data_IF_142996097818
#
_entry.id   IF_142996097818
#
_cell.length_a   1.000
_cell.length_b   1.000
_cell.length_c   1.000
_cell.angle_alpha   90.00
_cell.angle_beta   90.00
_cell.angle_gamma   90.00
#
_symmetry.space_group_name_H-M   'P 1'
#
loop_
_entity.id
_entity.type
_entity.pdbx_description
1 polymer ?
#
# COMPACT_ATOMS: atom_id res chain seq x y z
N UNK A 1 -14.71 13.54 5.04
CA UNK A 1 -15.27 12.43 3.94
C UNK A 1 -16.48 11.58 4.69
N UNK A 2 -17.03 10.84 3.22
CA UNK A 2 -18.31 10.72 3.49
C UNK A 2 -18.26 9.27 3.68
N UNK A 3 -18.98 8.52 4.57
CA UNK A 3 -19.16 7.06 5.12
C UNK A 3 -19.74 6.31 3.57
N UNK A 4 -19.45 5.00 3.45
CA UNK A 4 -19.80 4.50 2.64
C UNK A 4 -20.60 3.11 4.04
N UNK A 5 -22.23 3.05 3.78
CA UNK A 5 -22.86 1.83 4.70
C UNK A 5 -22.54 1.37 6.22
N UNK A 6 -22.24 2.98 6.40
CA UNK A 6 -21.08 3.08 7.88
C UNK A 6 -19.68 2.75 8.51
N UNK A 7 -19.45 2.74 7.14
CA UNK A 7 -17.49 2.42 7.12
C UNK A 7 -17.16 3.60 6.97
N UNK A 8 -15.96 3.69 7.18
CA UNK A 8 -14.99 5.46 7.46
C UNK A 8 -13.68 5.16 6.90
N UNK A 9 -13.05 6.18 5.97
CA UNK A 9 -12.38 6.12 5.25
C UNK A 9 -10.58 5.11 6.26
N UNK A 10 -10.67 5.47 7.65
CA UNK A 10 -9.36 5.03 8.29
C UNK A 10 -9.52 3.42 9.25
N UNK A 11 -11.59 2.81 8.72
CA UNK A 11 -11.61 1.43 8.65
C UNK A 11 -10.78 0.93 7.21
N UNK A 12 -11.66 1.50 6.03
CA UNK A 12 -10.30 1.12 4.75
C UNK A 12 -9.06 1.43 4.63
N UNK A 13 -8.45 2.06 5.19
CA UNK A 13 -7.18 2.08 5.57
C UNK A 13 -6.64 1.08 6.37
N UNK A 14 -7.06 0.83 7.25
CA UNK A 14 -7.06 -0.16 7.99
C UNK A 14 -6.85 -1.70 7.73
N UNK A 15 -7.82 -2.00 6.45
CA UNK A 15 -8.37 -3.11 6.36
C UNK A 15 -7.44 -3.22 5.07
N UNK A 16 -6.50 -2.24 4.42
CA UNK A 16 -5.70 -2.45 3.01
C UNK A 16 -4.45 -3.39 3.92
N UNK A 17 -4.61 -3.19 4.95
CA UNK A 17 -3.07 -4.06 5.28
C UNK A 17 -3.12 -5.20 5.05
N UNK A 18 -4.28 -5.92 5.04
CA UNK A 18 -4.59 -6.93 4.44
C UNK A 18 -5.67 -7.55 3.53
N UNK A 19 -6.31 -6.91 2.69
CA UNK A 19 -7.27 -7.07 1.90
C UNK A 19 -7.22 -6.02 1.25
N UNK A 20 -7.12 -6.89 -0.32
CA UNK A 20 -7.61 -5.80 -1.70
C UNK A 20 -9.15 -4.68 -1.74
N UNK A 21 -9.75 -4.23 -2.82
CA UNK A 21 -10.82 -3.92 -2.38
C UNK A 21 -11.78 -4.79 -3.24
N UNK A 22 -11.60 -5.96 -3.86
CA UNK A 22 -12.72 -6.64 -4.03
C UNK A 22 -13.36 -7.35 -2.57
N UNK A 23 -12.14 -8.02 -1.86
CA UNK A 23 -12.22 -8.37 -0.52
C UNK A 23 -12.86 -7.23 0.29
N UNK A 24 -12.60 -6.18 0.76
CA UNK A 24 -12.83 -5.35 1.66
C UNK A 24 -14.34 -4.81 1.00
N UNK A 25 -14.79 -4.97 -0.03
CA UNK A 25 -16.20 -4.80 -0.62
C UNK A 25 -17.43 -5.82 -0.54
N UNK A 26 -16.54 -7.28 -0.50
CA UNK A 26 -17.12 -8.57 -0.44
C UNK A 26 -17.52 -8.52 1.74
N UNK A 27 -16.60 -7.68 2.32
CA UNK A 27 -16.91 -7.62 3.83
C UNK A 27 -17.52 -6.78 4.42
N UNK A 28 -17.42 -5.97 3.28
CA UNK A 28 -18.33 -4.76 3.74
C UNK A 28 -19.77 -5.09 3.12
N UNK A 29 -20.05 -5.86 2.42
CA UNK A 29 -21.28 -6.60 1.53
C UNK A 29 -21.76 -5.07 0.99
N UNK A 30 -20.87 -4.91 -0.18
CA UNK A 30 -21.31 -4.18 -0.96
C UNK A 30 -20.46 -4.41 -2.34
N UNK A 31 -21.05 -3.80 -3.21
CA UNK A 31 -20.44 -3.64 -4.80
C UNK A 31 -19.02 -3.48 -5.06
N UNK A 32 -17.75 -4.04 -5.86
CA UNK A 32 -16.60 -3.60 -6.06
C UNK A 32 -17.02 -2.02 -6.49
N UNK A 33 -18.54 -1.52 -7.64
CA UNK A 33 -18.19 -0.58 -7.99
C UNK A 33 -18.82 0.71 -6.97
N UNK A 34 -19.94 -0.09 -6.17
CA UNK A 34 -19.92 1.33 -5.20
C UNK A 34 -19.10 1.51 -3.87
N UNK A 35 -18.04 0.66 -3.51
CA UNK A 35 -16.11 1.01 -3.20
C UNK A 35 -15.29 2.01 -4.26
N UNK A 36 -15.41 1.74 -5.48
CA UNK A 36 -14.87 2.58 -6.39
C UNK A 36 -15.73 3.67 -6.47
N UNK A 37 -16.67 4.16 -6.06
CA UNK A 37 -17.22 5.33 -6.24
C UNK A 37 -17.18 6.00 -5.25
N UNK A 38 -17.18 5.63 -3.98
CA UNK A 38 -17.12 6.09 -2.94
C UNK A 38 -14.94 6.46 -2.63
N UNK A 39 -14.32 5.38 -2.96
CA UNK A 39 -13.11 5.67 -2.96
C UNK A 39 -12.83 7.32 -4.15
N UNK A 40 -13.30 7.29 -5.19
CA UNK A 40 -13.73 8.43 -6.33
C UNK A 40 -13.94 9.75 -5.31
N UNK A 41 -15.15 9.79 -4.80
CA UNK A 41 -15.92 10.98 -4.03
C UNK A 41 -14.93 11.24 -3.38
N UNK A 42 -14.20 10.20 -2.36
CA UNK A 42 -13.45 10.73 -1.24
C UNK A 42 -11.99 11.15 -1.50
N UNK A 43 -11.65 11.25 -2.81
CA UNK A 43 -10.39 11.47 -3.61
C UNK A 43 -9.03 10.11 -3.05
N UNK A 44 -9.85 8.87 -2.79
CA UNK A 44 -8.82 7.51 -2.07
C UNK A 44 -8.31 7.17 -3.85
N UNK A 45 -7.00 7.31 -3.73
CA UNK A 45 -6.71 6.62 -4.79
C UNK A 45 -5.51 5.39 -4.30
N UNK A 46 -4.96 5.30 -3.24
CA UNK A 46 -4.89 4.63 -2.58
C UNK A 46 -5.25 2.73 -2.84
N UNK A 47 -4.57 2.09 -3.13
CA UNK A 47 -5.07 0.48 -3.12
C UNK A 47 -3.87 -0.22 -2.33
N UNK A 48 -4.09 -1.54 -1.93
CA UNK A 48 -3.24 -2.95 -1.30
C UNK A 48 -2.21 -2.58 -1.70
N UNK A 49 -1.85 -2.03 -2.96
CA UNK A 49 -0.52 -2.93 -3.71
C UNK A 49 0.55 -1.83 -3.30
N UNK A 50 -0.11 -0.69 -3.42
CA UNK A 50 0.34 0.53 -2.39
C UNK A 50 0.99 0.43 -1.17
N UNK A 51 -0.21 0.10 -0.30
CA UNK A 51 0.03 -0.37 1.12
C UNK A 51 1.27 -1.21 1.00
N UNK A 52 1.42 -2.24 0.50
CA UNK A 52 2.32 -3.21 0.48
C UNK A 52 4.03 -2.57 0.06
N UNK A 53 3.92 -2.07 -1.26
CA UNK A 53 4.97 -1.38 -1.76
C UNK A 53 5.49 -0.91 -0.69
N UNK A 54 4.77 0.03 -0.10
CA UNK A 54 5.26 1.51 0.80
C UNK A 54 6.17 0.40 2.28
N UNK A 55 5.43 -0.68 2.42
CA UNK A 55 6.21 -1.80 3.83
C UNK A 55 7.72 -2.25 3.10
N UNK A 56 7.31 -2.34 1.85
CA UNK A 56 8.92 -3.15 1.61
C UNK A 56 10.06 -1.38 1.24
N UNK A 57 9.29 -0.50 0.75
CA UNK A 57 9.91 0.81 0.63
C UNK A 57 10.64 1.06 2.52
N UNK A 58 9.96 0.88 3.15
CA UNK A 58 10.28 1.39 4.68
C UNK A 58 10.90 0.41 4.93
N UNK A 59 10.97 -1.07 5.12
CA UNK A 59 11.82 -1.91 5.50
C UNK A 59 13.31 -2.10 4.61
N UNK A 60 13.41 -1.37 2.71
CA UNK A 60 14.79 -0.75 2.85
C UNK A 60 15.42 0.30 3.31
N UNK A 61 14.65 1.22 3.15
CA UNK A 61 14.91 2.35 4.47
C UNK A 61 15.88 2.16 5.47
N UNK A 62 14.89 1.55 6.05
CA UNK A 62 15.60 0.71 7.45
C UNK A 62 16.71 0.09 7.34
N UNK A 63 16.97 -0.67 6.27
CA UNK A 63 18.14 -1.62 6.05
C UNK A 63 19.45 -0.80 5.92
N UNK A 64 18.98 0.55 4.73
CA UNK A 64 19.90 0.79 4.41
C UNK A 64 20.91 2.48 5.87
N UNK A 65 19.56 2.94 6.53
CA UNK A 65 19.86 3.21 7.63
C UNK A 65 20.69 2.55 8.76
N UNK A 66 20.80 1.14 8.43
CA UNK A 66 21.81 0.04 9.53
C UNK A 66 22.88 -0.21 8.67
N UNK A 67 22.83 0.41 7.92
CA UNK A 67 24.69 0.25 6.96
C UNK A 67 24.60 -0.68 6.01
N UNK A 68 23.64 -1.54 5.39
CA UNK A 68 23.34 -3.27 4.35
C UNK A 68 23.50 -1.91 3.29
N UNK A 69 24.78 -2.99 2.48
CA UNK A 69 24.66 -2.07 0.81
C UNK A 69 23.45 -3.13 -0.15
N UNK A 70 23.20 -2.01 -0.88
CA UNK A 70 22.37 -2.37 -1.78
C UNK A 70 22.16 -3.99 -2.54
N UNK A 71 22.94 -4.53 -2.67
CA UNK A 71 23.07 -5.83 -2.87
C UNK A 71 22.11 -6.94 -1.34
N UNK A 72 22.85 -6.50 -0.69
CA UNK A 72 22.63 -7.35 0.70
C UNK A 72 21.10 -7.68 1.31
N UNK A 73 21.03 -6.37 0.64
CA UNK A 73 19.32 -5.72 0.71
C UNK A 73 18.29 -7.18 0.14
N UNK A 74 19.18 -6.40 -1.39
CA UNK A 74 18.77 -7.62 -2.59
C UNK A 74 18.23 -8.73 -1.68
N UNK A 75 19.35 -9.69 -1.25
CA UNK A 75 19.47 -10.87 -0.66
C UNK A 75 18.60 -11.14 0.15
N UNK A 76 18.56 -10.76 1.47
CA UNK A 76 17.88 -10.11 2.19
C UNK A 76 16.28 -10.35 2.25
N UNK A 77 15.64 -9.49 1.28
CA UNK A 77 14.50 -9.43 0.60
C UNK A 77 13.95 -9.90 -0.58
N UNK A 78 14.97 -10.58 -1.04
CA UNK A 78 14.45 -11.27 -2.40
C UNK A 78 14.09 -10.75 -3.16
N UNK A 79 14.57 -9.52 -3.63
CA UNK A 79 13.49 -8.83 -4.25
C UNK A 79 15.18 -8.48 -5.47
N UNK A 80 14.43 -8.46 -6.51
CA UNK A 80 15.63 -7.91 -7.92
C UNK A 80 15.83 -6.64 -7.89
N UNK A 81 17.48 -6.50 -8.50
CA UNK A 81 17.93 -5.25 -8.15
C UNK A 81 17.07 -4.04 -8.82
N UNK A 82 16.20 -4.21 -10.23
CA UNK A 82 15.41 -3.45 -10.70
C UNK A 82 14.57 -3.28 -9.99
N UNK A 83 13.83 -4.04 -9.37
CA UNK A 83 12.78 -3.96 -8.55
C UNK A 83 12.62 -2.75 -7.55
N UNK A 84 13.88 -3.31 -6.66
CA UNK A 84 14.37 -2.07 -5.61
C UNK A 84 15.18 -1.02 -6.18
N UNK A 85 15.78 -0.50 -7.28
CA UNK A 85 15.35 0.84 -7.84
C UNK A 85 14.11 1.26 -7.58
N UNK A 86 13.30 0.45 -8.43
CA UNK A 86 11.55 1.24 -8.89
C UNK A 86 11.53 1.38 -7.61
N UNK A 87 11.27 0.50 -6.85
CA UNK A 87 10.33 0.85 -5.44
C UNK A 87 10.95 2.34 -4.90
N UNK A 88 12.46 2.56 -4.94
CA UNK A 88 13.30 3.47 -4.04
C UNK A 88 12.47 5.08 -5.03
N UNK A 89 12.84 5.12 -6.46
CA UNK A 89 12.05 5.86 -7.21
C UNK A 89 10.75 6.11 -7.25
N UNK A 90 9.80 5.28 -6.94
CA UNK A 90 8.70 5.47 -6.94
C UNK A 90 7.96 6.21 -5.05
N UNK A 91 9.05 6.01 -4.08
CA UNK A 91 8.50 7.11 -3.02
C UNK A 91 9.72 7.88 -2.73
N UNK A 92 10.27 8.31 -3.48
CA UNK A 92 10.98 9.15 -3.55
C UNK A 92 10.76 10.65 -2.92
N UNK A 93 11.76 10.75 -1.91
CA UNK A 93 10.55 12.32 -1.14
C UNK A 93 8.72 11.96 -0.04
N UNK A 94 8.93 10.81 -0.11
CA UNK A 94 8.36 9.82 1.09
C UNK A 94 8.71 10.34 2.50
N UNK A 95 8.72 10.91 3.19
CA UNK A 95 9.43 11.35 4.26
C UNK A 95 8.28 11.42 5.44
#
# INVERSE_FOLDING_TARGET
>A
MKMIKGHSYSEYRSLLNHWNDAQIAERWNITHTALSLWKKENGIFITHYDVKRLKVYRKIIRLQKMGYSFEKINRLMQISPVKHRQILEDYEGVE
#
